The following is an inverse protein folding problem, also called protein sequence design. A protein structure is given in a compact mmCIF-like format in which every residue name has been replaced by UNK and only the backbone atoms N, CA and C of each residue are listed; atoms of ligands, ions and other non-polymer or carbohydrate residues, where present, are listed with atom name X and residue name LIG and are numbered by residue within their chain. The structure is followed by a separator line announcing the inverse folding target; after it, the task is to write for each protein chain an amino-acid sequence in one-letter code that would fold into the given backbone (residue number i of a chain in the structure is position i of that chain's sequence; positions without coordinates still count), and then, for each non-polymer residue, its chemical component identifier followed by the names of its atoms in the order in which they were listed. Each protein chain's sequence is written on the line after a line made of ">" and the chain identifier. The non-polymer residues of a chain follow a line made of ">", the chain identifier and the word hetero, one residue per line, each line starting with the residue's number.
data_IF_554274449836
#
_entry.id   IF_554274449836
#
_cell.length_a   1.000
_cell.length_b   1.000
_cell.length_c   1.000
_cell.angle_alpha   90.00
_cell.angle_beta   90.00
_cell.angle_gamma   90.00
#
_symmetry.space_group_name_H-M   'P 1'
#
loop_
_entity.id
_entity.type
_entity.pdbx_description
1 polymer ?
#
# COMPACT_ATOMS: atom_id res chain seq x y z
N UNK A 1 15.70 39.91 -28.59
CA UNK A 1 14.90 39.86 -30.07
C UNK A 1 13.89 38.82 -30.63
N UNK A 2 15.06 38.05 -30.95
CA UNK A 2 14.54 36.64 -31.70
C UNK A 2 13.13 36.15 -31.32
N UNK A 3 13.00 35.34 -29.82
CA UNK A 3 11.80 35.37 -29.54
C UNK A 3 10.74 35.66 -29.83
N UNK A 4 11.01 37.14 -29.93
CA UNK A 4 9.41 38.12 -30.10
C UNK A 4 9.27 37.74 -31.37
N UNK A 5 10.20 37.87 -32.13
CA UNK A 5 10.51 37.45 -33.73
C UNK A 5 9.26 36.10 -33.95
N UNK A 6 10.05 35.42 -33.42
CA UNK A 6 9.85 33.54 -33.48
C UNK A 6 8.05 33.54 -33.42
N UNK A 7 7.62 34.28 -31.87
CA UNK A 7 6.24 33.82 -31.28
C UNK A 7 5.77 34.66 -32.25
N UNK A 8 5.87 36.05 -32.67
CA UNK A 8 4.77 36.84 -33.75
C UNK A 8 4.53 36.12 -34.89
N UNK A 9 5.93 35.56 -35.47
CA UNK A 9 5.49 34.56 -37.25
C UNK A 9 5.05 32.99 -36.64
N UNK A 10 4.71 32.79 -35.86
CA UNK A 10 4.26 31.43 -35.13
C UNK A 10 2.64 31.99 -35.16
N UNK A 11 2.24 33.22 -34.65
CA UNK A 11 1.12 33.39 -34.44
C UNK A 11 0.33 33.73 -36.01
N UNK A 12 1.30 33.82 -37.20
CA UNK A 12 1.06 34.48 -38.37
C UNK A 12 1.02 32.93 -38.77
N UNK A 13 1.11 31.78 -38.24
CA UNK A 13 1.22 30.82 -38.93
C UNK A 13 2.19 30.05 -39.98
N UNK A 14 3.49 30.81 -39.55
CA UNK A 14 5.05 30.92 -40.03
C UNK A 14 5.91 30.28 -38.84
N UNK A 15 6.52 29.05 -39.76
CA UNK A 15 7.18 28.00 -38.76
C UNK A 15 8.51 27.85 -39.25
N UNK A 16 9.82 28.47 -38.75
CA UNK A 16 11.27 28.00 -39.20
C UNK A 16 10.97 26.88 -40.52
N UNK A 17 11.71 26.71 -41.53
CA UNK A 17 12.12 25.40 -42.18
C UNK A 17 12.71 24.58 -41.98
N UNK A 18 13.86 24.57 -41.14
CA UNK A 18 14.59 23.61 -40.58
C UNK A 18 14.02 22.96 -39.14
N UNK A 19 12.97 23.32 -38.50
CA UNK A 19 11.82 23.00 -37.85
C UNK A 19 10.93 22.16 -38.64
N UNK A 20 10.36 22.46 -39.50
CA UNK A 20 9.42 21.66 -40.13
C UNK A 20 10.35 20.46 -41.10
N UNK A 21 11.47 20.78 -41.11
CA UNK A 21 12.52 19.37 -41.67
C UNK A 21 12.31 18.27 -41.05
N UNK A 22 12.78 18.87 -39.73
CA UNK A 22 12.61 17.96 -38.33
C UNK A 22 11.52 17.50 -37.75
N UNK A 23 10.55 18.65 -37.95
CA UNK A 23 9.41 17.91 -37.07
C UNK A 23 7.96 18.01 -38.21
N UNK A 24 7.90 17.58 -39.42
CA UNK A 24 7.06 17.29 -40.30
C UNK A 24 5.62 17.21 -39.59
N UNK A 25 5.06 16.04 -38.83
CA UNK A 25 3.69 16.33 -38.44
C UNK A 25 3.16 17.07 -37.68
N UNK A 26 4.41 17.36 -36.13
CA UNK A 26 4.04 18.44 -35.43
C UNK A 26 4.12 19.85 -36.19
N UNK A 27 4.77 20.07 -37.46
CA UNK A 27 4.37 21.41 -37.58
C UNK A 27 3.15 21.31 -38.85
N UNK A 28 3.03 20.40 -38.99
CA UNK A 28 1.36 21.04 -39.92
C UNK A 28 0.44 20.65 -38.59
N UNK A 29 0.60 19.97 -37.77
CA UNK A 29 -0.67 19.90 -36.25
C UNK A 29 -0.56 21.43 -36.27
N UNK A 30 0.91 22.09 -35.78
CA UNK A 30 0.97 23.59 -35.15
C UNK A 30 0.15 24.59 -36.14
N UNK A 31 0.46 24.41 -37.42
CA UNK A 31 -0.41 25.25 -38.98
C UNK A 31 -1.93 25.11 -38.96
N UNK A 32 -2.53 24.15 -38.39
CA UNK A 32 -3.78 23.72 -38.38
C UNK A 32 -4.34 24.55 -37.10
N UNK A 33 -3.70 24.61 -36.22
CA UNK A 33 -4.25 25.27 -34.96
C UNK A 33 -3.87 26.23 -35.02
N UNK A 34 -3.39 27.07 -35.71
CA UNK A 34 -2.94 28.61 -35.59
C UNK A 34 -3.29 29.12 -36.88
N UNK A 35 -4.33 28.19 -37.29
CA UNK A 35 -5.13 28.90 -39.23
C UNK A 35 -5.57 30.14 -38.47
N UNK A 36 -5.71 31.61 -38.98
CA UNK A 36 -6.34 32.85 -38.80
C UNK A 36 -7.81 32.79 -38.71
N UNK A 37 -8.71 31.86 -39.71
CA UNK A 37 -9.56 31.34 -39.42
C UNK A 37 -10.09 30.39 -38.44
N UNK A 38 -10.84 31.04 -37.18
CA UNK A 38 -10.82 30.30 -35.99
C UNK A 38 -11.20 28.48 -36.11
N UNK A 39 -13.02 28.54 -37.04
CA UNK A 39 -13.49 27.36 -37.48
C UNK A 39 -12.82 26.51 -38.02
N UNK A 40 -11.94 26.85 -38.32
CA UNK A 40 -10.87 25.55 -39.50
C UNK A 40 -10.18 25.03 -38.48
N UNK A 41 -9.74 25.27 -37.14
CA UNK A 41 -8.92 24.91 -36.23
C UNK A 41 -9.60 23.42 -35.34
N UNK A 42 -8.47 22.55 -35.40
CA UNK A 42 -9.43 21.12 -34.79
C UNK A 42 -9.74 21.63 -33.69
N UNK A 43 -10.83 20.40 -33.24
CA UNK A 43 -11.11 20.41 -31.66
C UNK A 43 -9.83 19.51 -31.28
N UNK A 44 -10.34 19.72 -29.62
CA UNK A 44 -9.85 19.18 -28.76
C UNK A 44 -9.38 17.65 -29.01
N UNK A 45 -11.11 17.23 -29.19
CA UNK A 45 -11.38 15.56 -29.33
C UNK A 45 -10.87 14.62 -30.80
N UNK A 46 -10.79 16.12 -31.72
CA UNK A 46 -10.32 15.81 -33.43
C UNK A 46 -8.73 15.43 -33.06
N UNK A 47 -7.83 16.14 -32.03
CA UNK A 47 -6.62 16.38 -32.14
C UNK A 47 -6.59 14.70 -31.37
N UNK A 48 -6.91 14.40 -30.56
CA UNK A 48 -6.79 13.26 -29.70
C UNK A 48 -6.64 11.86 -30.56
N UNK A 49 -7.53 11.94 -31.74
CA UNK A 49 -7.72 10.69 -32.40
C UNK A 49 -6.04 11.25 -33.69
N UNK A 50 -5.68 12.00 -33.73
CA UNK A 50 -4.03 11.64 -34.38
C UNK A 50 -3.31 10.49 -33.65
N UNK A 51 -2.16 10.02 -34.65
CA UNK A 51 -1.90 9.31 -34.55
C UNK A 51 -0.64 9.58 -33.03
N UNK A 52 -0.52 10.63 -33.48
CA UNK A 52 1.35 11.24 -32.45
C UNK A 52 0.81 11.00 -31.15
N UNK A 53 -0.71 11.38 -30.82
CA UNK A 53 -1.45 11.19 -28.85
C UNK A 53 -2.61 10.27 -28.47
N UNK A 54 -2.74 9.24 -30.06
CA UNK A 54 -3.33 7.84 -30.02
C UNK A 54 -2.34 7.19 -28.90
N UNK A 55 -1.63 6.66 -29.68
CA UNK A 55 -0.35 6.02 -29.74
C UNK A 55 0.04 5.64 -28.04
N UNK A 56 0.36 6.83 -27.49
CA UNK A 56 0.66 7.10 -26.39
C UNK A 56 -0.44 6.90 -25.38
N UNK A 57 -1.80 7.38 -25.66
CA UNK A 57 -2.72 7.23 -24.76
C UNK A 57 -3.31 5.99 -24.38
N UNK A 58 -3.15 5.12 -25.36
CA UNK A 58 -3.27 3.92 -25.46
C UNK A 58 -2.43 2.55 -24.68
N UNK A 59 -1.15 2.54 -25.08
CA UNK A 59 -0.09 2.66 -24.16
C UNK A 59 -0.27 2.70 -22.74
N UNK A 60 -0.38 3.66 -22.10
CA UNK A 60 -0.34 4.26 -21.01
C UNK A 60 -1.48 3.99 -20.26
N UNK A 61 -2.86 4.18 -20.77
CA UNK A 61 -3.90 3.24 -20.51
C UNK A 61 -3.96 2.06 -20.37
N UNK A 62 -3.36 1.13 -21.07
CA UNK A 62 -3.23 -0.43 -21.06
C UNK A 62 -2.12 -1.10 -20.06
N UNK A 63 -1.25 0.41 -19.85
CA UNK A 63 -0.09 -0.30 -18.75
C UNK A 63 -1.00 -0.22 -17.47
N UNK A 64 -1.53 1.08 -17.15
CA UNK A 64 -2.14 1.34 -16.20
C UNK A 64 -3.77 0.20 -15.80
N UNK A 65 -4.25 -0.38 -17.10
CA UNK A 65 -5.16 -1.39 -16.59
C UNK A 65 -5.29 -2.57 -16.13
N UNK A 66 -3.62 -2.67 -16.74
CA UNK A 66 -3.02 -4.08 -16.22
C UNK A 66 -2.48 -3.85 -15.19
N UNK A 67 -2.04 -3.30 -14.58
CA UNK A 67 -1.59 -2.90 -12.80
C UNK A 67 -2.95 -2.72 -11.78
N UNK A 68 -3.70 -1.82 -12.39
CA UNK A 68 -5.17 -2.26 -11.82
C UNK A 68 -5.81 -3.67 -11.47
N UNK A 69 -5.96 -4.82 -12.91
CA UNK A 69 -6.00 -5.81 -12.29
C UNK A 69 -5.01 -7.06 -11.52
N UNK A 70 -3.57 -6.36 -11.40
CA UNK A 70 -2.89 -7.05 -10.58
C UNK A 70 -2.66 -6.60 -9.31
N UNK A 71 -3.19 -5.30 -8.96
CA UNK A 71 -3.45 -4.98 -7.31
C UNK A 71 -4.84 -5.57 -7.11
N UNK A 72 -5.67 -5.27 -8.13
CA UNK A 72 -7.01 -6.02 -7.43
C UNK A 72 -7.06 -7.57 -7.18
N UNK A 73 -5.92 -8.45 -7.85
CA UNK A 73 -5.87 -9.81 -7.65
C UNK A 73 -5.14 -10.10 -6.06
N UNK A 74 -4.08 -8.87 -6.13
CA UNK A 74 -3.46 -8.93 -4.66
C UNK A 74 -3.78 -8.41 -3.88
N UNK A 75 -4.88 -7.65 -3.80
CA UNK A 75 -5.71 -7.36 -2.97
C UNK A 75 -7.13 -8.30 -2.23
N UNK A 76 -7.47 -9.34 -3.28
CA UNK A 76 -8.27 -10.74 -2.78
C UNK A 76 -7.58 -11.44 -2.19
N UNK A 77 -6.09 -11.65 -2.08
CA UNK A 77 -5.28 -12.88 -1.75
C UNK A 77 -4.79 -12.30 -0.44
N UNK A 78 -4.41 -11.06 -0.41
CA UNK A 78 -4.43 -10.59 1.13
C UNK A 78 -5.69 -10.43 2.14
N UNK A 79 -6.74 -10.19 1.47
CA UNK A 79 -7.70 -10.32 2.22
C UNK A 79 -8.33 -11.64 2.93
N UNK A 80 -8.08 -12.84 2.05
CA UNK A 80 -8.44 -14.36 2.17
C UNK A 80 -7.17 -14.87 3.81
N UNK A 81 -5.94 -14.03 2.97
CA UNK A 81 -4.14 -14.64 4.26
C UNK A 81 -4.97 -13.74 5.70
N UNK A 82 -5.88 -12.76 5.46
CA UNK A 82 -6.59 -12.12 6.71
C UNK A 82 -7.49 -12.80 7.52
N UNK A 83 -8.37 -13.14 6.54
CA UNK A 83 -9.71 -14.46 7.17
C UNK A 83 -8.84 -15.33 7.60
N UNK A 84 -7.93 -15.74 7.36
CA UNK A 84 -7.73 -17.24 7.76
C UNK A 84 -6.69 -16.94 8.95
N UNK A 85 -6.49 -15.71 8.94
CA UNK A 85 -5.37 -15.26 10.60
C UNK A 85 -6.16 -14.82 11.60
N UNK A 86 -7.29 -14.12 11.07
CA UNK A 86 -8.22 -14.32 12.37
C UNK A 86 -8.82 -14.93 12.58
N UNK A 87 -9.10 -16.18 11.80
CA UNK A 87 -9.92 -17.92 12.46
C UNK A 87 -8.83 -18.35 13.48
N UNK A 88 -7.49 -18.09 12.85
CA UNK A 88 -6.47 -18.84 13.89
C UNK A 88 -6.11 -18.17 14.94
N UNK A 89 -6.42 -16.62 14.68
CA UNK A 89 -6.46 -15.96 16.59
C UNK A 89 -7.54 -16.79 17.32
N UNK A 90 -8.56 -16.71 16.86
CA UNK A 90 -10.19 -16.71 17.58
C UNK A 90 -9.69 -18.11 17.88
N UNK A 91 -9.15 -19.05 17.03
CA UNK A 91 -9.17 -20.56 18.39
C UNK A 91 -8.24 -20.35 18.76
N UNK A 92 -7.07 -19.46 19.01
CA UNK A 92 -5.75 -19.46 20.23
C UNK A 92 -6.40 -18.77 21.20
N UNK A 93 -7.04 -17.71 20.87
CA UNK A 93 -7.91 -16.96 21.94
C UNK A 93 -8.66 -18.06 22.94
N UNK A 94 -9.24 -18.60 21.77
CA UNK A 94 -10.12 -19.76 23.04
C UNK A 94 -9.59 -20.74 23.95
N UNK A 95 -8.23 -21.17 22.90
CA UNK A 95 -7.29 -22.19 23.48
C UNK A 95 -6.79 -21.50 25.03
N UNK A 96 -6.37 -20.03 25.19
CA UNK A 96 -5.68 -19.25 25.93
C UNK A 96 -6.65 -19.17 27.29
N UNK A 97 -8.29 -18.61 27.01
CA UNK A 97 -9.25 -18.70 28.11
C UNK A 97 -9.26 -19.84 28.46
N UNK A 98 -9.39 -21.56 28.19
CA UNK A 98 -9.70 -22.54 28.95
C UNK A 98 -8.23 -22.69 29.37
N UNK A 99 -7.15 -22.44 29.26
CA UNK A 99 -6.20 -22.90 29.82
C UNK A 99 -5.81 -22.05 31.12
N UNK A 100 -6.22 -20.69 31.13
CA UNK A 100 -6.55 -19.86 31.86
C UNK A 100 -7.54 -20.59 33.26
N UNK A 101 -8.95 -20.47 33.01
CA UNK A 101 -9.77 -21.56 33.64
C UNK A 101 -9.16 -22.66 34.61
N UNK A 102 -8.45 -23.96 33.69
CA UNK A 102 -7.52 -24.57 34.27
C UNK A 102 -6.66 -24.25 35.34
N UNK A 103 -5.60 -23.18 34.85
CA UNK A 103 -5.05 -22.32 36.22
C UNK A 103 -5.55 -22.15 37.33
N UNK A 104 -6.72 -21.54 37.29
CA UNK A 104 -6.97 -20.98 38.58
C UNK A 104 -7.62 -22.28 39.12
N UNK A 105 -8.62 -23.10 38.21
CA UNK A 105 -8.84 -24.26 39.51
C UNK A 105 -7.78 -25.51 40.07
N UNK A 106 -6.82 -25.54 39.68
CA UNK A 106 -5.14 -25.77 39.98
C UNK A 106 -5.15 -25.17 41.28
N UNK A 107 -4.62 -23.54 40.96
CA UNK A 107 -4.62 -22.80 42.12
C UNK A 107 -5.75 -22.57 43.16
N UNK A 108 -6.88 -23.01 42.82
CA UNK A 108 -7.65 -23.40 43.83
C UNK A 108 -7.92 -24.37 44.75
N UNK A 109 -7.36 -25.96 44.26
CA UNK A 109 -6.76 -27.15 44.73
C UNK A 109 -5.55 -26.64 45.54
N UNK A 110 -4.74 -26.37 44.83
CA UNK A 110 -3.33 -26.16 45.92
C UNK A 110 -4.13 -25.12 46.67
N UNK A 111 -4.25 -24.07 47.00
CA UNK A 111 -5.18 -23.20 48.27
C UNK A 111 -5.63 -24.33 49.44
N UNK A 112 -6.42 -24.94 48.83
CA UNK A 112 -7.72 -26.22 49.80
C UNK A 112 -6.54 -27.27 50.27
N UNK A 113 -5.59 -27.21 49.38
CA UNK A 113 -4.34 -28.50 50.23
C UNK A 113 -3.89 -27.77 51.06
N UNK A 114 -3.50 -26.70 51.19
CA UNK A 114 -2.16 -26.13 51.89
C UNK A 114 -3.66 -25.44 53.40
N UNK A 115 -4.61 -25.19 52.96
CA UNK A 115 -5.44 -25.19 54.01
C UNK A 115 -5.98 -26.62 54.93
N UNK A 116 -6.13 -27.38 54.48
CA UNK A 116 -6.93 -28.84 54.98
C UNK A 116 -5.74 -29.53 55.68
N UNK A 117 -4.57 -28.84 55.10
CA UNK A 117 -3.14 -29.52 55.35
C UNK A 117 -2.99 -28.60 56.47
N UNK A 118 -4.02 -28.19 57.82
CA UNK A 118 -3.18 -27.64 58.94
C UNK A 118 -2.36 -28.82 58.90
N UNK A 119 -1.02 -28.08 59.15
CA UNK A 119 0.05 -28.64 59.33
C UNK A 119 -0.01 -29.12 60.85
N UNK A 120 0.20 -30.61 61.41
CA UNK A 120 0.29 -31.43 61.97
C UNK A 120 1.23 -30.86 63.34
N UNK A 121 0.87 -30.35 64.85
CA UNK A 121 1.92 -29.60 65.04
C UNK A 121 3.38 -30.64 65.13
N UNK A 122 3.36 -31.65 65.00
CA UNK A 122 4.43 -32.48 64.89
C UNK A 122 5.52 -32.21 63.33
N UNK A 123 5.19 -31.68 62.34
CA UNK A 123 5.69 -31.49 61.78
C UNK A 123 6.05 -30.15 61.00
N UNK A 124 6.15 -29.47 61.81
CA UNK A 124 6.57 -27.81 61.83
C UNK A 124 8.16 -28.01 61.49
N UNK A 125 8.84 -28.59 61.00
CA UNK A 125 10.44 -28.12 60.77
C UNK A 125 10.22 -27.21 59.53
N UNK A 126 10.20 -25.47 59.82
CA UNK A 126 11.18 -24.85 58.49
C UNK A 126 11.42 -25.22 57.41
N UNK A 127 10.17 -24.77 56.34
CA UNK A 127 11.01 -24.53 55.20
C UNK A 127 11.40 -22.84 55.17
N UNK A 128 12.18 -22.67 55.39
CA UNK A 128 13.36 -21.74 55.58
C UNK A 128 14.12 -21.70 54.42
N UNK A 129 13.79 -21.07 53.35
CA UNK A 129 15.32 -21.01 51.93
C UNK A 129 16.54 -20.56 52.46
N UNK A 130 17.19 -21.16 52.54
CA UNK A 130 18.85 -20.80 53.00
C UNK A 130 19.41 -19.85 51.63
N UNK A 131 18.98 -19.02 51.17
CA UNK A 131 19.26 -17.74 50.12
C UNK A 131 20.35 -16.97 51.18
N UNK A 132 21.55 -17.41 50.77
CA UNK A 132 22.72 -16.64 50.44
C UNK A 132 23.24 -16.23 52.28
N UNK A 133 24.90 -17.44 52.35
CA UNK A 133 26.04 -16.81 52.85
C UNK A 133 26.56 -16.96 52.04
N UNK A 134 27.06 -15.54 51.48
CA UNK A 134 28.18 -15.30 50.84
C UNK A 134 29.01 -13.72 51.56
N UNK A 135 30.19 -13.37 51.70
CA UNK A 135 30.70 -12.32 51.82
C UNK A 135 30.06 -10.84 52.88
N UNK A 136 30.86 -11.23 54.42
CA UNK A 136 31.51 -10.10 54.66
C UNK A 136 32.89 -10.99 55.70
N UNK A 137 34.17 -10.49 55.26
CA UNK A 137 35.04 -10.57 55.94
C UNK A 137 36.49 -11.75 55.66
#
# INVERSE_FOLDING_TARGET
>A
MERVKSIKDLRQGKLPQDFCEKWPEESKLILMMTTETPSNRPTAESLLELAVFKEKHTQMSDHLNEKVKEQASEIIELRKMLLEKDEELDSRADEVRELRRQLEERDKRVEQMFANNKLCAVCSHKLVNPVEEMDTG
#
